data_IF_532414860756
#
_entry.id   IF_532414860756
#
_cell.length_a   1.000
_cell.length_b   1.000
_cell.length_c   1.000
_cell.angle_alpha   90.00
_cell.angle_beta   90.00
_cell.angle_gamma   90.00
#
_symmetry.space_group_name_H-M   'P 1'
#
loop_
_entity.id
_entity.type
_entity.pdbx_description
1 polymer ?
#
# COMPACT_ATOMS: atom_id res chain seq x y z
N UNK A 1 6.64 -8.33 -13.60
CA UNK A 1 7.93 -9.33 -13.61
C UNK A 1 9.11 -8.88 -13.17
N UNK A 2 8.91 -8.11 -11.91
CA UNK A 2 9.92 -7.25 -11.39
C UNK A 2 11.35 -7.42 -11.60
N UNK A 3 11.75 -6.75 -12.60
CA UNK A 3 13.42 -6.96 -13.06
C UNK A 3 14.13 -5.76 -12.81
N UNK A 4 15.04 -5.17 -12.54
CA UNK A 4 16.14 -3.99 -12.55
C UNK A 4 17.60 -4.31 -13.33
N UNK A 5 17.80 -3.28 -14.81
CA UNK A 5 19.16 -3.91 -15.31
C UNK A 5 20.28 -3.97 -13.61
N UNK A 6 20.81 -4.63 -14.03
CA UNK A 6 22.11 -4.79 -12.92
C UNK A 6 22.37 -4.93 -11.86
N UNK A 7 21.03 -5.57 -11.18
CA UNK A 7 20.80 -6.47 -10.00
C UNK A 7 21.20 -7.83 -10.00
N UNK A 8 21.88 -8.40 -8.66
CA UNK A 8 21.97 -9.82 -8.77
C UNK A 8 20.66 -10.26 -8.59
N UNK A 9 20.58 -11.41 -8.88
CA UNK A 9 19.37 -12.44 -8.72
C UNK A 9 19.03 -12.84 -7.17
N UNK A 10 19.84 -12.39 -6.25
CA UNK A 10 19.44 -12.17 -5.53
C UNK A 10 18.83 -10.85 -4.23
N UNK A 11 18.95 -10.06 -4.65
CA UNK A 11 18.64 -8.39 -5.17
C UNK A 11 17.23 -8.29 -5.31
N UNK A 12 17.19 -8.96 -6.77
CA UNK A 12 15.90 -9.22 -6.79
C UNK A 12 15.09 -9.88 -6.23
N UNK A 13 15.14 -11.42 -6.22
CA UNK A 13 14.45 -11.93 -5.23
C UNK A 13 13.72 -11.43 -3.59
N UNK A 14 14.86 -10.75 -3.29
CA UNK A 14 14.66 -9.65 -1.93
C UNK A 14 13.59 -8.80 -2.21
N UNK A 15 13.49 -7.85 -2.97
CA UNK A 15 12.92 -7.08 -3.83
C UNK A 15 11.79 -7.21 -4.27
N UNK A 16 11.62 -8.65 -4.71
CA UNK A 16 9.89 -8.92 -4.82
C UNK A 16 9.44 -9.50 -3.77
N UNK A 17 10.18 -9.86 -2.30
CA UNK A 17 9.55 -10.17 -1.30
C UNK A 17 9.29 -9.41 -0.50
N UNK A 18 9.81 -7.84 -0.50
CA UNK A 18 10.05 -6.31 0.06
C UNK A 18 8.39 -5.98 -0.22
N UNK A 19 8.09 -6.15 -2.06
CA UNK A 19 7.02 -5.60 -2.64
C UNK A 19 5.64 -6.13 -2.34
N UNK A 20 5.63 -7.59 -2.20
CA UNK A 20 5.05 -8.52 -1.51
C UNK A 20 4.26 -7.92 -0.41
N UNK A 21 5.58 -8.72 0.22
CA UNK A 21 5.19 -7.98 2.05
C UNK A 21 4.45 -6.69 2.41
N UNK A 22 5.00 -4.97 1.54
CA UNK A 22 4.36 -4.11 1.72
C UNK A 22 2.72 -4.36 0.59
N UNK A 23 2.38 -4.90 -0.38
CA UNK A 23 1.30 -5.74 -0.37
C UNK A 23 0.30 -5.65 0.26
N UNK A 24 0.79 -6.41 0.56
CA UNK A 24 -0.09 -7.11 1.61
C UNK A 24 -0.57 -6.84 2.99
N UNK A 25 0.47 -6.11 3.61
CA UNK A 25 0.38 -5.19 4.62
C UNK A 25 -0.69 -4.16 4.31
N UNK A 26 -0.26 -3.40 3.28
CA UNK A 26 -0.95 -1.88 2.93
C UNK A 26 -2.39 -2.60 2.72
N UNK A 27 -2.82 -3.78 2.22
CA UNK A 27 -4.29 -4.43 1.88
C UNK A 27 -4.99 -4.52 3.35
N UNK A 28 -3.81 -5.46 4.33
CA UNK A 28 -4.47 -5.84 5.46
C UNK A 28 -4.86 -4.63 6.40
N UNK A 29 -4.00 -3.49 6.29
CA UNK A 29 -3.99 -2.00 7.05
C UNK A 29 -5.39 -1.44 6.64
N UNK A 30 -5.69 -1.18 5.59
CA UNK A 30 -7.40 -0.72 4.88
C UNK A 30 -8.38 -1.77 4.91
N UNK A 31 -7.79 -3.21 5.31
CA UNK A 31 -9.34 -4.62 5.39
C UNK A 31 -9.77 -3.98 6.26
N UNK A 32 -10.56 -3.31 6.35
CA UNK A 32 -11.76 -3.58 7.68
C UNK A 32 -12.71 -4.32 7.18
N UNK A 33 -13.03 -5.20 7.46
CA UNK A 33 -13.85 -6.69 7.78
C UNK A 33 -14.88 -6.53 6.94
N UNK A 34 -15.11 -6.32 5.72
CA UNK A 34 -16.37 -6.13 4.46
C UNK A 34 -17.18 -5.76 4.35
N UNK A 35 -18.11 -4.76 5.18
CA UNK A 35 -19.57 -4.67 4.86
C UNK A 35 -19.92 -3.38 5.79
N UNK A 36 -21.49 -2.92 5.93
CA UNK A 36 -22.01 -1.96 4.77
C UNK A 36 -21.54 -0.37 5.51
N UNK A 37 -21.24 0.50 5.30
CA UNK A 37 -22.32 1.99 5.53
C UNK A 37 -23.80 1.15 5.86
N UNK A 38 -24.16 1.09 7.08
CA UNK A 38 -25.92 1.31 7.26
C UNK A 38 -25.71 2.83 7.14
N UNK A 39 -26.57 3.35 6.89
CA UNK A 39 -27.07 4.80 6.37
C UNK A 39 -26.25 5.66 7.17
N UNK A 40 -25.94 5.73 8.41
CA UNK A 40 -26.36 6.04 10.32
C UNK A 40 -24.71 6.71 10.06
N UNK A 41 -23.98 6.21 9.82
CA UNK A 41 -22.24 6.85 9.96
C UNK A 41 -21.58 7.45 9.25
N UNK A 42 -22.35 8.83 8.35
CA UNK A 42 -21.38 10.14 7.92
C UNK A 42 -20.59 10.26 7.22
N UNK A 43 -20.59 8.75 6.18
CA UNK A 43 -20.46 8.70 5.02
C UNK A 43 -21.37 8.99 3.95
N UNK A 44 -20.93 9.75 2.89
CA UNK A 44 -22.48 10.34 2.45
C UNK A 44 -22.97 9.69 1.84
N UNK A 45 -24.23 9.61 2.33
CA UNK A 45 -25.33 8.44 2.04
C UNK A 45 -25.57 8.99 0.66
N UNK A 46 -25.61 7.64 0.02
CA UNK A 46 -26.46 7.84 -1.04
C UNK A 46 -27.87 7.92 -0.93
N UNK A 47 -28.43 8.95 -1.40
CA UNK A 47 -30.14 9.62 -1.48
C UNK A 47 -30.42 8.33 -1.26
N UNK A 48 -30.47 7.30 -1.92
CA UNK A 48 -31.55 6.09 -2.23
C UNK A 48 -31.24 5.23 -1.26
N UNK A 49 -30.57 4.95 -0.39
CA UNK A 49 -30.18 3.60 0.69
C UNK A 49 -29.75 2.38 -0.16
N UNK A 50 -28.98 3.14 -1.09
CA UNK A 50 -28.55 1.60 -1.73
C UNK A 50 -27.01 1.26 -1.42
N UNK A 51 -26.76 -0.04 -1.68
CA UNK A 51 -25.74 -0.81 -1.48
C UNK A 51 -25.28 -0.36 -2.80
N UNK A 52 -23.61 -0.21 -2.45
CA UNK A 52 -22.54 0.41 -3.25
C UNK A 52 -21.94 -0.88 -3.91
N UNK A 53 -22.20 -1.88 -3.85
CA UNK A 53 -21.49 -3.26 -4.66
C UNK A 53 -19.96 -3.48 -4.30
N UNK A 54 -19.26 -2.35 -4.03
CA UNK A 54 -17.60 -2.33 -3.87
C UNK A 54 -17.28 -3.58 -2.96
N UNK A 55 -16.58 -4.55 -3.07
CA UNK A 55 -16.27 -5.76 -2.70
C UNK A 55 -14.67 -5.54 -2.22
N UNK A 56 -14.50 -6.76 -1.49
CA UNK A 56 -13.21 -6.65 -1.25
C UNK A 56 -12.32 -7.12 -2.71
N UNK A 57 -12.50 -8.23 -3.29
CA UNK A 57 -11.47 -8.12 -4.24
C UNK A 57 -11.85 -6.95 -5.65
N UNK A 58 -12.38 -5.87 -5.43
CA UNK A 58 -12.49 -4.86 -6.24
C UNK A 58 -11.29 -3.63 -5.90
N UNK A 59 -10.79 -4.01 -4.12
CA UNK A 59 -9.68 -2.83 -3.14
C UNK A 59 -8.57 -3.83 -4.09
N UNK A 60 -8.56 -4.89 -3.36
CA UNK A 60 -7.57 -5.98 -4.35
C UNK A 60 -6.91 -5.76 -5.50
N UNK A 61 -7.60 -6.08 -6.24
CA UNK A 61 -7.63 -5.74 -7.63
C UNK A 61 -6.48 -4.69 -8.02
N UNK A 62 -7.62 -3.71 -7.61
CA UNK A 62 -6.86 -2.09 -7.82
C UNK A 62 -5.92 -1.77 -7.15
N UNK A 63 -5.37 -2.13 -5.85
CA UNK A 63 -4.04 -2.04 -5.28
C UNK A 63 -3.04 -2.96 -6.02
N UNK A 64 -3.42 -4.26 -6.88
CA UNK A 64 -2.67 -4.76 -7.24
C UNK A 64 -2.55 -4.79 -8.67
N UNK A 65 -3.26 -4.01 -9.50
CA UNK A 65 -2.65 -3.31 -10.92
C UNK A 65 -2.27 -1.94 -10.74
N UNK A 66 -2.05 -1.48 -9.28
CA UNK A 66 -1.68 -0.03 -9.44
C UNK A 66 0.17 -0.91 -9.13
N UNK A 67 0.38 -1.81 -7.86
CA UNK A 67 1.80 -2.19 -7.41
C UNK A 67 2.22 -2.67 -8.79
N UNK A 68 1.61 -3.46 -9.60
CA UNK A 68 1.68 -3.45 -11.20
C UNK A 68 2.13 -2.47 -12.31
N UNK A 69 1.62 -1.56 -12.40
CA UNK A 69 1.96 -0.96 -12.81
C UNK A 69 3.42 0.16 -13.03
N UNK A 70 3.92 0.17 -11.54
CA UNK A 70 5.33 0.53 -11.23
C UNK A 70 6.53 -0.92 -11.80
N UNK A 71 6.16 -2.26 -11.85
CA UNK A 71 7.49 -2.56 -12.94
C UNK A 71 7.13 -2.14 -14.46
N UNK A 72 6.29 -1.92 -15.06
CA UNK A 72 6.30 -1.63 -16.36
C UNK A 72 7.41 -0.51 -17.32
N UNK A 73 7.64 0.47 -15.91
CA UNK A 73 8.92 1.05 -16.27
C UNK A 73 8.86 2.68 -17.53
N UNK A 74 7.88 3.26 -17.13
CA UNK A 74 7.98 4.49 -17.89
C UNK A 74 8.31 5.62 -17.12
N UNK A 75 8.17 5.30 -15.43
CA UNK A 75 8.52 6.23 -14.78
C UNK A 75 10.44 6.44 -14.63
N UNK A 76 11.23 5.86 -15.34
CA UNK A 76 12.68 5.68 -15.22
C UNK A 76 13.22 6.80 -17.01
N UNK A 77 12.49 7.02 -17.67
CA UNK A 77 12.60 7.63 -19.12
C UNK A 77 13.09 8.87 -19.27
N UNK A 78 12.24 9.28 -18.05
CA UNK A 78 12.00 11.24 -18.17
C UNK A 78 12.43 12.19 -16.85
N UNK A 79 13.78 12.21 -16.97
CA UNK A 79 14.65 13.39 -16.48
C UNK A 79 16.27 12.79 -16.46
N UNK A 80 16.64 13.16 -17.98
CA UNK A 80 17.62 13.59 -18.51
C UNK A 80 17.68 14.85 -17.82
N UNK A 81 18.83 15.05 -16.36
CA UNK A 81 19.13 16.67 -16.29
C UNK A 81 18.11 17.36 -15.53
N UNK A 82 18.54 16.76 -13.97
CA UNK A 82 19.29 16.75 -12.65
C UNK A 82 19.47 16.43 -11.82
N UNK A 83 20.46 17.27 -10.79
CA UNK A 83 21.27 15.69 -9.49
C UNK A 83 20.03 16.19 -8.38
N UNK A 84 18.83 14.40 -8.80
CA UNK A 84 18.34 14.90 -7.40
C UNK A 84 18.59 13.32 -6.70
N UNK A 85 18.69 13.54 -5.85
CA UNK A 85 19.41 12.14 -5.15
C UNK A 85 18.47 11.59 -5.40
N UNK A 86 19.13 9.91 -6.30
CA UNK A 86 18.13 9.20 -6.39
C UNK A 86 17.59 8.47 -5.39
N UNK A 87 16.46 8.49 -4.78
CA UNK A 87 15.85 7.74 -3.83
C UNK A 87 15.29 6.59 -4.76
N UNK A 88 16.30 5.70 -5.40
CA UNK A 88 16.29 4.36 -5.74
C UNK A 88 16.05 3.13 -5.09
N UNK A 89 15.72 2.28 -5.10
CA UNK A 89 15.37 1.09 -4.47
C UNK A 89 17.33 0.55 -3.85
N UNK A 90 16.81 1.04 -2.16
CA UNK A 90 18.69 1.06 -1.79
C UNK A 90 18.64 -0.39 -1.32
N UNK A 91 19.88 -1.53 -1.79
CA UNK A 91 20.24 -2.65 -1.07
C UNK A 91 21.38 -2.46 -0.03
N UNK A 92 21.54 -1.62 0.65
CA UNK A 92 22.71 -1.47 1.62
C UNK A 92 22.56 -2.10 2.81
N UNK A 93 24.18 -1.91 3.08
CA UNK A 93 24.99 -2.75 4.31
C UNK A 93 25.02 -2.42 5.47
N UNK A 94 24.21 -2.32 6.88
CA UNK A 94 24.38 -1.89 7.73
C UNK A 94 25.55 -2.17 8.25
N UNK A 95 26.05 -1.87 9.37
CA UNK A 95 26.65 -2.43 10.40
C UNK A 95 26.24 -3.45 11.37
N UNK A 96 26.90 -4.51 10.92
CA UNK A 96 26.28 -6.16 10.78
C UNK A 96 26.37 -6.97 10.06
N UNK A 97 26.11 -6.16 8.58
CA UNK A 97 26.44 -7.21 7.71
C UNK A 97 25.05 -7.64 7.09
N UNK A 98 23.67 -7.67 7.90
CA UNK A 98 22.53 -7.80 7.26
C UNK A 98 22.30 -6.57 5.71
N UNK A 99 22.18 -6.96 4.32
CA UNK A 99 21.48 -6.12 3.61
C UNK A 99 19.88 -6.18 3.81
N UNK A 100 19.98 -4.79 3.76
CA UNK A 100 18.48 -4.25 4.13
C UNK A 100 17.98 -4.20 2.77
N UNK A 101 16.89 -3.86 2.57
CA UNK A 101 16.00 -3.55 0.88
C UNK A 101 14.64 -2.73 1.52
N UNK A 102 15.10 -1.92 0.12
CA UNK A 102 13.67 -0.46 0.89
C UNK A 102 13.00 -0.78 -1.39
N UNK A 103 12.00 -0.76 -0.91
CA UNK A 103 11.24 -0.28 -2.30
C UNK A 103 11.51 1.43 -2.40
N UNK A 104 11.54 1.18 -4.66
CA UNK A 104 11.83 2.46 -4.46
C UNK A 104 10.93 3.60 -3.93
N UNK A 105 11.05 4.67 -4.11
CA UNK A 105 9.97 5.85 -3.37
C UNK A 105 9.01 6.12 -4.38
N UNK A 106 9.43 5.50 -6.09
CA UNK A 106 8.54 5.50 -7.73
C UNK A 106 7.40 4.48 -7.01
N UNK A 107 7.60 3.57 -6.43
CA UNK A 107 6.52 2.75 -5.99
C UNK A 107 5.71 3.01 -5.38
N UNK A 108 4.28 3.12 -5.67
CA UNK A 108 3.11 3.40 -5.33
C UNK A 108 2.78 3.23 -3.84
N UNK A 109 3.04 2.10 -3.43
CA UNK A 109 3.21 1.23 -1.92
C UNK A 109 4.39 1.37 -1.02
N UNK A 110 5.25 1.96 -1.55
CA UNK A 110 6.56 2.17 -0.98
C UNK A 110 5.98 2.99 0.19
N UNK A 111 6.72 2.91 1.44
CA UNK A 111 6.64 3.38 2.90
C UNK A 111 6.64 4.73 2.68
N UNK A 112 7.46 5.30 1.91
CA UNK A 112 7.06 7.01 1.69
C UNK A 112 6.01 7.81 0.98
N UNK A 113 6.05 6.89 -0.05
CA UNK A 113 4.04 7.44 -0.36
C UNK A 113 3.38 6.62 0.21
N UNK A 114 3.16 5.85 1.29
CA UNK A 114 2.28 5.64 2.24
C UNK A 114 1.87 6.56 3.41
N UNK A 115 3.49 6.93 4.16
CA UNK A 115 3.41 7.76 4.62
C UNK A 115 2.92 9.53 4.57
N UNK A 116 2.78 9.98 3.02
CA UNK A 116 2.21 11.16 2.28
C UNK A 116 1.50 10.97 1.71
N UNK A 117 0.62 9.87 1.96
CA UNK A 117 -0.86 9.57 0.90
C UNK A 117 -1.88 10.52 1.55
N UNK A 118 -2.44 11.14 0.65
CA UNK A 118 -3.78 12.20 0.90
C UNK A 118 -5.21 11.05 0.67
N UNK A 119 -5.79 11.60 1.32
CA UNK A 119 -7.33 10.66 0.57
C UNK A 119 -7.66 11.06 -0.93
N UNK A 120 -7.26 12.03 -1.96
CA UNK A 120 -7.58 12.81 -3.02
C UNK A 120 -6.65 11.50 -3.69
N UNK A 121 -5.11 10.96 -3.35
CA UNK A 121 -4.32 10.52 -3.77
C UNK A 121 -4.39 9.05 -3.81
N UNK A 122 -5.22 8.52 -2.89
CA UNK A 122 -5.38 7.34 -2.72
C UNK A 122 -6.98 6.83 -3.79
N UNK A 123 -7.89 7.78 -3.76
CA UNK A 123 -8.36 7.86 -4.82
C UNK A 123 -8.13 7.87 -6.19
N UNK A 124 -7.38 8.68 -6.67
CA UNK A 124 -7.05 8.49 -8.11
C UNK A 124 -5.60 7.28 -8.17
N UNK A 125 -4.99 6.67 -7.08
CA UNK A 125 -4.61 5.57 -6.91
C UNK A 125 -5.18 4.18 -7.23
N UNK A 126 -6.75 3.80 -6.68
CA UNK A 126 -7.86 3.20 -6.72
C UNK A 126 -8.41 2.98 -7.51
N UNK A 127 -9.54 4.05 -7.88
CA UNK A 127 -10.60 4.31 -8.34
C UNK A 127 -10.27 4.28 -10.30
N UNK A 128 -9.35 4.58 -10.48
CA UNK A 128 -9.00 4.16 -12.09
C UNK A 128 -8.84 2.69 -12.39
N UNK A 129 -8.59 1.82 -10.94
CA UNK A 129 -7.96 0.50 -11.93
C UNK A 129 -9.41 -0.72 -10.98
N UNK A 130 -10.72 -0.03 -10.08
CA UNK A 130 -11.65 -0.72 -10.16
C UNK A 130 -12.31 -1.40 -11.36
N UNK A 131 -13.48 -2.74 -11.06
CA UNK A 131 -14.02 -3.04 -12.42
C UNK A 131 -14.91 -2.44 -12.43
N UNK A 132 -15.57 -2.16 -13.72
CA UNK A 132 -16.87 -1.62 -13.96
C UNK A 132 -18.08 -2.01 -12.83
N UNK A 133 -18.50 -0.57 -12.30
CA UNK A 133 -19.97 -0.58 -12.00
C UNK A 133 -21.02 -1.12 -12.38
N UNK A 134 -22.02 -2.35 -11.71
CA UNK A 134 -22.93 -2.81 -12.60
C UNK A 134 -24.21 -1.48 -12.33
N UNK A 135 -24.01 -1.10 -11.50
CA UNK A 135 -24.88 -0.04 -11.40
C UNK A 135 -24.87 1.49 -12.00
N UNK A 136 -23.53 1.85 -12.62
CA UNK A 136 -23.52 2.77 -13.18
C UNK A 136 -24.53 3.24 -14.31
N UNK A 137 -25.69 2.48 -14.68
CA UNK A 137 -26.25 2.88 -15.88
C UNK A 137 -27.18 4.18 -15.44
N UNK A 138 -27.93 4.48 -14.17
CA UNK A 138 -28.91 5.18 -13.45
C UNK A 138 -28.13 6.50 -12.60
N UNK A 139 -27.52 7.57 -13.59
CA UNK A 139 -27.28 8.36 -12.44
C UNK A 139 -25.88 8.92 -12.08
N UNK A 140 -25.51 10.23 -12.31
CA UNK A 140 -23.89 10.76 -12.12
C UNK A 140 -23.19 10.16 -11.08
N UNK A 141 -22.06 9.04 -12.11
CA UNK A 141 -20.87 8.76 -11.48
C UNK A 141 -19.98 7.69 -11.84
N UNK A 142 -21.01 7.00 -12.19
CA UNK A 142 -20.31 5.20 -12.51
C UNK A 142 -19.05 4.18 -12.13
N UNK A 143 -18.67 5.10 -10.75
CA UNK A 143 -17.88 4.56 -10.28
C UNK A 143 -18.02 4.04 -8.80
N UNK A 144 -17.68 3.39 -8.35
CA UNK A 144 -17.31 2.54 -6.49
C UNK A 144 -17.50 4.21 -5.87
N UNK A 145 -18.17 4.27 -4.82
CA UNK A 145 -17.75 4.84 -3.72
C UNK A 145 -16.92 4.16 -2.78
N UNK A 146 -15.41 4.62 -2.40
CA UNK A 146 -15.38 4.00 -1.96
C UNK A 146 -15.21 4.32 0.00
N UNK A 147 -15.84 3.71 0.62
CA UNK A 147 -16.13 4.40 2.37
C UNK A 147 -15.27 4.30 2.97
N UNK A 148 -15.21 5.42 3.94
CA UNK A 148 -13.94 5.57 5.31
C UNK A 148 -12.72 5.87 4.29
N UNK A 149 -12.85 6.41 2.99
CA UNK A 149 -11.62 6.98 2.67
C UNK A 149 -10.37 7.64 3.56
N UNK A 150 -10.58 8.79 4.01
CA UNK A 150 -9.99 9.29 4.87
C UNK A 150 -9.40 8.78 5.66
N UNK A 151 -10.00 7.47 6.78
CA UNK A 151 -9.38 6.36 7.85
C UNK A 151 -8.69 5.50 6.95
N UNK A 152 -9.20 4.88 5.61
CA UNK A 152 -8.36 4.13 5.15
C UNK A 152 -6.57 5.27 5.06
N UNK A 153 -6.73 6.20 4.60
CA UNK A 153 -5.47 6.97 4.50
C UNK A 153 -4.93 7.14 5.56
N UNK A 154 -5.74 7.24 7.08
CA UNK A 154 -4.70 7.73 7.99
C UNK A 154 -3.88 6.10 8.28
N UNK A 155 -4.67 5.01 8.19
CA UNK A 155 -4.04 3.72 8.87
C UNK A 155 -2.80 3.73 7.91
N UNK A 156 -2.92 3.91 6.13
CA UNK A 156 -2.06 3.98 5.30
C UNK A 156 -0.71 5.11 5.51
N UNK A 157 -1.19 6.27 6.12
CA UNK A 157 0.12 7.08 6.92
C UNK A 157 0.73 6.45 8.26
N UNK A 158 -0.04 5.81 8.76
CA UNK A 158 0.50 5.52 10.30
C UNK A 158 1.38 3.91 9.79
N UNK A 159 1.45 3.01 8.51
CA UNK A 159 2.07 2.18 8.44
C UNK A 159 3.19 2.77 8.02
N UNK A 160 3.10 3.29 6.72
CA UNK A 160 4.17 3.92 6.10
C UNK A 160 5.14 4.79 6.96
N UNK A 161 5.04 5.90 8.03
CA UNK A 161 5.70 6.11 9.40
C UNK A 161 6.01 5.06 10.14
N UNK A 162 5.52 4.41 10.41
CA UNK A 162 5.99 3.12 11.24
C UNK A 162 6.72 2.24 11.10
N UNK A 163 6.91 2.13 9.42
CA UNK A 163 7.80 1.39 8.69
C UNK A 163 9.11 2.39 8.76
N UNK A 164 8.85 3.52 8.27
CA UNK A 164 10.12 4.38 8.07
C UNK A 164 10.94 4.56 9.10
N UNK A 165 10.23 4.70 10.48
CA UNK A 165 10.91 5.32 11.59
C UNK A 165 11.12 3.89 12.40
N UNK A 166 10.16 2.77 12.31
CA UNK A 166 11.10 1.41 13.11
C UNK A 166 11.91 0.33 12.93
N UNK A 167 11.63 0.54 11.18
CA UNK A 167 11.94 -0.41 10.19
C UNK A 167 12.87 -0.31 9.29
N UNK A 168 13.24 1.32 9.11
CA UNK A 168 13.62 2.02 8.15
C UNK A 168 13.52 1.80 6.99
N UNK A 169 12.27 1.88 6.65
CA UNK A 169 11.15 1.98 5.02
C UNK A 169 11.35 0.55 4.76
N UNK A 170 11.66 -0.62 5.44
CA UNK A 170 11.71 -2.30 4.69
C UNK A 170 10.87 -3.00 5.97
N UNK A 171 9.50 -3.28 5.04
CA UNK A 171 9.09 -4.22 5.47
C UNK A 171 9.34 -5.97 5.36
N UNK A 172 10.33 -6.06 4.70
CA UNK A 172 10.45 -7.11 4.94
C UNK A 172 11.58 -7.30 6.51
N UNK A 173 12.21 -6.21 6.69
CA UNK A 173 13.07 -6.26 8.07
C UNK A 173 12.53 -6.34 9.28
N UNK A 174 11.14 -5.88 8.91
CA UNK A 174 10.47 -5.87 10.35
C UNK A 174 9.85 -7.48 10.19
N UNK A 175 9.20 -8.05 9.09
CA UNK A 175 9.20 -8.97 9.15
C UNK A 175 10.49 -10.28 9.83
N UNK A 176 11.74 -10.05 8.88
CA UNK A 176 12.90 -10.99 9.72
C UNK A 176 13.23 -10.30 11.07
N UNK A 177 12.62 -9.56 11.62
CA UNK A 177 12.82 -9.44 12.94
C UNK A 177 12.03 -10.36 14.04
N UNK A 178 10.88 -10.78 13.65
CA UNK A 178 10.08 -12.46 14.10
C UNK A 178 10.94 -13.51 13.92
N UNK A 179 11.78 -13.68 13.68
CA UNK A 179 12.62 -14.76 13.39
C UNK A 179 12.16 -16.07 13.26
N UNK A 180 11.28 -16.30 12.24
CA UNK A 180 10.12 -17.37 12.04
C UNK A 180 9.28 -17.19 12.54
N UNK A 181 9.17 -16.27 13.78
CA UNK A 181 7.59 -16.99 14.81
C UNK A 181 6.52 -15.88 14.62
N UNK A 182 5.57 -16.86 14.54
CA UNK A 182 4.20 -15.47 14.26
C UNK A 182 3.93 -15.04 15.45
N UNK A 183 4.29 -15.58 16.22
CA UNK A 183 3.50 -14.98 17.18
C UNK A 183 4.19 -13.53 17.62
N UNK A 184 5.72 -13.50 17.45
CA UNK A 184 6.64 -12.22 17.22
C UNK A 184 6.25 -11.10 16.40
N UNK A 185 5.56 -11.58 15.35
CA UNK A 185 5.54 -10.76 14.15
C UNK A 185 4.23 -9.96 14.99
N UNK A 186 2.99 -10.50 14.95
CA UNK A 186 2.39 -9.89 15.69
C UNK A 186 2.42 -8.85 17.05
N UNK A 187 3.14 -9.34 17.98
CA UNK A 187 3.65 -8.55 18.91
C UNK A 187 4.36 -7.19 18.40
N UNK A 188 5.55 -7.65 17.17
CA UNK A 188 6.09 -6.30 16.05
C UNK A 188 5.41 -5.57 15.54
N UNK A 189 4.36 -6.00 15.20
CA UNK A 189 2.91 -5.26 14.30
C UNK A 189 2.25 -4.20 15.45
N UNK A 190 1.58 -4.94 16.13
CA UNK A 190 1.21 -4.30 17.33
C UNK A 190 1.81 -3.31 18.14
N UNK A 191 2.60 -3.42 18.30
CA UNK A 191 3.80 -2.47 18.71
C UNK A 191 4.24 -1.26 17.97
N UNK A 192 4.22 -1.91 16.40
CA UNK A 192 4.62 -0.37 16.03
C UNK A 192 3.09 0.18 14.92
N UNK A 193 2.46 -0.76 15.02
CA UNK A 193 1.17 0.09 14.26
C UNK A 193 -0.15 -0.14 15.30
N UNK A 194 -0.43 0.77 15.41
CA UNK A 194 -2.07 0.99 16.52
C UNK A 194 -3.03 0.73 16.06
N UNK A 195 -3.25 1.00 14.12
CA UNK A 195 -4.53 0.46 12.98
C UNK A 195 -4.31 -1.14 13.23
N UNK A 196 -3.16 -2.06 13.47
CA UNK A 196 -3.68 -3.46 14.13
C UNK A 196 -4.18 -4.12 14.83
N UNK A 197 -4.05 -2.80 16.00
CA UNK A 197 -4.64 -3.31 17.18
C UNK A 197 -6.03 -3.52 18.13
N UNK A 198 -7.12 -2.64 16.62
CA UNK A 198 -8.82 -3.44 16.48
C UNK A 198 -9.04 -2.96 18.18
N UNK A 199 -7.95 -1.63 18.63
CA UNK A 199 -8.81 -0.73 19.63
C UNK A 199 -9.82 -0.30 19.74
N UNK A 200 -11.05 -0.05 20.02
CA UNK A 200 -12.12 1.28 19.83
C UNK A 200 -11.83 2.06 20.74
#
# INVERSE_FOLDING_TARGET
>A
SYRRPGWDGRTEELMRMERVALYVLTLDAINFCFWPTTDDSGGIESETGERNLLEYEHLAIALKKAAEADDDGEALAATEGDEVEADGAVAEKEEGGERIVRAEGTYALSPKNLAAMTTAGFLDLVVPHLPPNPKAGEGVGGKYLIPNATERVRLLNELGLGLEERHSGSALRMIRKADGSADRLVDILTGSFRGFRDEC
#
